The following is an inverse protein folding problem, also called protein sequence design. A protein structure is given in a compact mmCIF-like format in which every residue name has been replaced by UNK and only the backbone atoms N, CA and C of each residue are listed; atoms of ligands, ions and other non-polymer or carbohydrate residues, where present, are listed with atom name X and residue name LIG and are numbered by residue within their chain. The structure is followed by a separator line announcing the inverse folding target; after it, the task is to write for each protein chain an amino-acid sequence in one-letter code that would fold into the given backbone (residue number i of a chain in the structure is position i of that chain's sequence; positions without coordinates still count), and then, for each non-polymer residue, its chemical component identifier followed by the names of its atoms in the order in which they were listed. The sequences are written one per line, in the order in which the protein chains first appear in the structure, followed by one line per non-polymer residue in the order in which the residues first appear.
data_IF_378053532283
#
_entry.id   IF_378053532283
#
_cell.length_a   1.000
_cell.length_b   1.000
_cell.length_c   1.000
_cell.angle_alpha   90.00
_cell.angle_beta   90.00
_cell.angle_gamma   90.00
#
_symmetry.space_group_name_H-M   'P 1'
#
loop_
_entity.id
_entity.type
_entity.pdbx_description
1 polymer ?
#
# COMPACT_ATOMS: atom_id res chain seq x y z
N UNK A 1 -11.79 33.40 34.05
CA UNK A 1 -12.37 31.74 33.43
C UNK A 1 -11.19 31.36 32.11
N UNK A 2 -10.17 31.94 32.00
CA UNK A 2 -9.49 31.45 31.15
C UNK A 2 -8.39 30.84 31.41
N UNK A 3 -7.53 31.10 32.93
CA UNK A 3 -6.82 30.58 33.34
C UNK A 3 -7.32 28.94 34.00
N UNK A 4 -8.39 28.31 33.90
CA UNK A 4 -8.32 27.14 34.21
C UNK A 4 -8.69 26.42 33.04
N UNK A 5 -8.44 26.70 31.78
CA UNK A 5 -8.38 25.95 30.54
C UNK A 5 -7.48 26.08 30.12
N UNK A 6 -6.21 26.82 30.50
CA UNK A 6 -4.52 26.57 29.88
C UNK A 6 -4.05 25.43 31.14
N UNK A 7 -4.69 25.37 32.62
CA UNK A 7 -4.18 24.33 33.17
C UNK A 7 -4.29 22.63 32.92
N UNK A 8 -5.59 23.10 31.97
CA UNK A 8 -5.88 21.47 31.77
C UNK A 8 -5.35 21.17 30.65
N UNK A 9 -5.27 21.74 29.23
CA UNK A 9 -4.56 21.68 28.70
C UNK A 9 -2.76 21.05 28.43
N UNK A 10 -2.43 21.69 29.78
CA UNK A 10 -1.05 21.33 30.34
C UNK A 10 -1.28 20.08 30.62
N UNK A 11 -1.70 19.34 31.52
CA UNK A 11 -2.30 18.36 32.31
C UNK A 11 -2.26 17.45 31.50
N UNK A 12 -3.11 17.38 30.34
CA UNK A 12 -3.16 16.57 29.55
C UNK A 12 -2.08 16.30 28.77
N UNK A 13 -1.22 17.51 28.03
CA UNK A 13 -0.30 16.82 27.81
C UNK A 13 1.06 16.52 28.39
N UNK A 14 0.90 16.21 29.87
CA UNK A 14 2.18 15.75 30.12
C UNK A 14 1.10 14.21 30.26
N UNK A 15 0.01 13.75 30.83
CA UNK A 15 -0.10 12.78 30.55
C UNK A 15 -0.03 11.94 29.05
N UNK A 16 -0.68 12.50 28.28
CA UNK A 16 0.09 12.10 26.60
C UNK A 16 1.45 11.58 26.60
N UNK A 17 2.60 12.33 26.99
CA UNK A 17 4.12 12.12 26.92
C UNK A 17 4.27 10.79 28.19
N UNK A 18 4.02 11.00 28.93
CA UNK A 18 4.20 9.71 30.11
C UNK A 18 3.32 8.41 29.53
N UNK A 19 2.21 7.97 28.68
CA UNK A 19 1.53 7.18 27.99
C UNK A 19 2.70 6.90 27.10
N UNK A 20 3.05 7.45 26.42
CA UNK A 20 4.07 7.57 24.98
C UNK A 20 5.78 6.83 25.57
N UNK A 21 6.06 7.55 26.95
CA UNK A 21 6.81 6.91 27.41
C UNK A 21 6.95 5.28 27.84
N UNK A 22 5.78 5.07 28.37
CA UNK A 22 5.50 3.78 28.94
C UNK A 22 5.38 2.54 27.69
N UNK A 23 5.00 3.67 26.69
CA UNK A 23 4.80 2.35 25.48
C UNK A 23 5.98 2.14 24.96
N UNK A 24 6.68 2.98 24.64
CA UNK A 24 8.30 2.91 24.38
C UNK A 24 9.18 2.16 25.46
N UNK A 25 9.04 2.14 26.71
CA UNK A 25 10.38 1.36 27.86
C UNK A 25 9.80 -0.23 27.49
N UNK A 26 7.92 -0.26 27.01
CA UNK A 26 7.09 -1.85 26.97
C UNK A 26 7.99 -2.29 25.74
N UNK A 27 8.24 -2.03 24.95
CA UNK A 27 8.92 -2.25 23.08
C UNK A 27 10.42 -2.76 23.43
N UNK A 28 11.21 -2.82 24.24
CA UNK A 28 12.76 -2.46 24.28
C UNK A 28 13.20 -3.85 25.46
N UNK A 29 12.21 -4.04 25.94
CA UNK A 29 12.51 -5.60 27.04
C UNK A 29 12.20 -7.00 26.25
N UNK A 30 12.10 -6.79 25.14
CA UNK A 30 12.66 -8.38 24.62
C UNK A 30 14.11 -9.00 24.58
N UNK A 31 14.49 -10.06 25.37
CA UNK A 31 15.55 -10.50 24.97
C UNK A 31 15.43 -11.35 23.53
N UNK A 32 16.16 -11.07 22.42
CA UNK A 32 16.65 -11.97 21.63
C UNK A 32 17.54 -13.05 22.10
N UNK A 33 16.70 -14.09 22.41
CA UNK A 33 17.86 -15.36 22.07
C UNK A 33 17.27 -16.83 21.29
N UNK A 34 17.43 -16.63 20.01
CA UNK A 34 17.05 -17.74 19.60
C UNK A 34 18.00 -18.28 18.17
N UNK A 35 19.30 -18.82 19.00
CA UNK A 35 19.86 -19.32 17.95
C UNK A 35 19.20 -20.78 16.96
N UNK A 36 19.53 -20.07 15.62
CA UNK A 36 18.78 -21.57 14.71
C UNK A 36 19.93 -22.94 14.94
N UNK A 37 19.26 -23.85 14.65
CA UNK A 37 20.14 -24.89 14.81
C UNK A 37 19.31 -25.39 13.73
N UNK A 38 19.51 -25.30 12.05
CA UNK A 38 19.31 -26.18 10.88
C UNK A 38 19.26 -28.00 11.65
N UNK A 39 18.02 -28.54 11.41
CA UNK A 39 17.85 -30.18 11.18
C UNK A 39 17.27 -29.92 9.89
N UNK A 40 18.14 -30.80 9.41
CA UNK A 40 17.66 -30.80 7.54
C UNK A 40 16.90 -32.70 7.77
N UNK A 41 15.96 -32.40 7.60
CA UNK A 41 14.66 -33.52 6.86
C UNK A 41 15.31 -34.25 6.00
N UNK A 42 15.42 -34.69 5.21
CA UNK A 42 15.61 -36.07 3.85
C UNK A 42 14.28 -36.55 3.79
N UNK A 43 13.74 -36.64 3.02
CA UNK A 43 11.95 -37.23 2.69
C UNK A 43 12.83 -38.60 2.42
N UNK A 44 12.09 -39.74 2.94
CA UNK A 44 12.01 -41.30 2.68
C UNK A 44 10.81 -41.24 1.44
N UNK A 45 11.52 -41.88 0.56
CA UNK A 45 10.66 -42.57 -0.24
C UNK A 45 10.16 -44.31 -0.09
N UNK A 46 9.16 -44.41 -0.12
CA UNK A 46 8.88 -45.82 -0.15
C UNK A 46 9.31 -47.12 -0.76
N UNK A 47 9.90 -47.93 -0.80
CA UNK A 47 10.08 -48.83 -1.31
C UNK A 47 10.28 -50.55 -0.27
N UNK A 48 9.19 -51.45 -0.35
CA UNK A 48 8.95 -52.82 -0.05
C UNK A 48 10.22 -53.75 -0.60
N UNK A 49 10.16 -54.79 0.68
CA UNK A 49 10.52 -56.56 0.23
C UNK A 49 11.76 -56.30 0.08
N UNK A 50 12.29 -56.96 1.33
CA UNK A 50 13.02 -58.71 1.33
C UNK A 50 13.37 -58.80 2.92
N UNK A 51 13.01 -59.64 3.21
CA UNK A 51 13.26 -60.74 4.32
C UNK A 51 14.83 -61.41 4.13
N UNK A 52 15.78 -60.91 4.52
CA UNK A 52 16.87 -61.46 4.74
C UNK A 52 17.58 -61.15 6.46
N UNK A 53 17.51 -63.02 7.26
CA UNK A 53 17.76 -63.07 8.55
C UNK A 53 18.86 -62.65 8.93
N UNK A 54 19.14 -61.83 9.91
CA UNK A 54 20.19 -61.14 10.71
C UNK A 54 20.51 -62.07 11.94
N UNK A 55 21.32 -62.40 12.75
CA UNK A 55 21.63 -62.41 13.58
C UNK A 55 21.41 -61.32 15.34
N UNK A 56 21.27 -61.69 16.27
CA UNK A 56 20.47 -61.07 16.72
C UNK A 56 21.50 -59.54 17.39
N UNK A 57 21.25 -58.46 17.45
CA UNK A 57 22.45 -57.70 17.20
C UNK A 57 21.92 -56.80 18.77
N UNK A 58 23.30 -56.90 19.92
CA UNK A 58 23.40 -56.40 21.06
C UNK A 58 22.77 -55.00 21.60
N UNK A 59 21.70 -55.16 22.15
CA UNK A 59 20.92 -53.95 22.66
C UNK A 59 22.44 -52.44 22.84
N UNK A 60 22.66 -52.05 22.21
CA UNK A 60 23.25 -50.88 22.64
C UNK A 60 22.56 -49.53 23.98
N UNK A 61 23.15 -50.02 25.00
CA UNK A 61 22.54 -49.76 26.51
C UNK A 61 23.12 -47.73 25.54
N UNK A 62 22.00 -47.30 26.32
CA UNK A 62 21.08 -45.69 25.74
C UNK A 62 21.89 -45.12 27.43
N UNK A 63 22.83 -44.15 26.78
CA UNK A 63 24.30 -43.29 27.84
C UNK A 63 23.22 -42.23 28.29
N UNK A 64 22.64 -42.43 29.45
CA UNK A 64 22.05 -41.40 29.79
C UNK A 64 22.88 -39.89 29.80
N UNK A 65 23.41 -39.43 29.30
CA UNK A 65 23.93 -38.02 29.64
C UNK A 65 23.34 -37.15 30.31
N UNK A 66 24.08 -36.12 31.97
CA UNK A 66 23.24 -35.87 32.60
C UNK A 66 23.65 -34.71 32.60
N UNK A 67 23.34 -33.34 32.20
CA UNK A 67 24.61 -32.08 32.06
C UNK A 67 24.22 -31.15 33.14
N UNK A 68 25.37 -31.13 34.01
CA UNK A 68 25.72 -30.26 35.91
C UNK A 68 26.04 -29.16 35.17
N UNK A 69 25.48 -28.40 35.32
CA UNK A 69 26.07 -26.64 35.18
C UNK A 69 26.74 -26.51 36.36
N UNK A 70 28.50 -26.09 36.05
CA UNK A 70 29.19 -25.86 37.61
C UNK A 70 28.71 -24.72 37.48
N UNK A 71 28.88 -24.19 38.96
CA UNK A 71 29.21 -22.60 38.85
C UNK A 71 30.69 -21.85 39.25
N UNK A 72 31.02 -21.52 38.08
CA UNK A 72 32.14 -20.86 37.90
C UNK A 72 32.66 -19.50 38.32
N UNK A 73 33.02 -19.06 39.15
CA UNK A 73 32.91 -17.95 39.97
C UNK A 73 34.46 -17.00 39.54
N UNK A 74 34.43 -16.40 38.61
CA UNK A 74 35.60 -15.34 38.11
C UNK A 74 35.86 -14.53 38.79
N UNK A 75 37.27 -14.82 39.91
CA UNK A 75 37.85 -13.55 40.34
C UNK A 75 38.38 -12.80 39.57
N UNK A 76 38.30 -12.13 38.40
CA UNK A 76 39.62 -11.32 37.81
C UNK A 76 40.07 -9.84 38.79
N UNK A 77 41.23 -10.16 38.97
CA UNK A 77 42.05 -9.14 39.40
C UNK A 77 41.18 -7.53 39.20
N UNK A 78 41.26 -7.71 37.73
CA UNK A 78 40.94 -6.55 36.72
C UNK A 78 39.56 -6.28 36.60
N UNK A 79 38.58 -7.01 37.19
CA UNK A 79 36.83 -6.81 37.15
C UNK A 79 36.42 -5.91 37.40
N UNK A 80 35.66 -4.81 36.80
CA UNK A 80 35.00 -3.66 37.09
C UNK A 80 33.97 -3.87 38.33
N UNK A 81 33.70 -3.12 39.37
CA UNK A 81 32.61 -3.68 40.24
C UNK A 81 31.80 -2.78 39.64
N UNK A 82 30.56 -3.85 39.87
CA UNK A 82 28.83 -3.72 39.15
C UNK A 82 28.77 -2.34 39.21
N UNK A 83 28.74 -1.43 40.24
CA UNK A 83 28.79 -0.12 40.29
C UNK A 83 29.22 0.95 39.52
N UNK A 84 30.59 0.52 39.15
CA UNK A 84 31.16 1.37 38.01
C UNK A 84 30.95 0.93 36.41
N UNK A 85 30.49 -0.20 36.57
CA UNK A 85 30.07 -0.90 35.36
C UNK A 85 28.17 -0.25 35.12
N UNK A 86 27.58 -0.37 36.60
CA UNK A 86 26.00 0.64 36.09
C UNK A 86 26.49 2.00 35.90
N UNK A 87 27.48 2.38 36.29
CA UNK A 87 27.60 3.92 35.82
C UNK A 87 28.44 4.62 34.86
N UNK A 88 29.35 3.62 34.23
CA UNK A 88 29.37 3.72 32.35
C UNK A 88 27.94 3.53 31.96
N UNK A 89 27.48 2.58 31.83
CA UNK A 89 26.30 1.96 30.93
C UNK A 89 24.97 3.62 31.48
N UNK A 90 25.33 3.62 32.40
CA UNK A 90 24.35 4.97 32.49
C UNK A 90 24.84 6.87 31.87
N UNK A 91 26.25 6.61 31.81
CA UNK A 91 26.64 7.69 30.86
C UNK A 91 26.71 7.42 29.60
N UNK A 92 27.10 6.08 29.23
CA UNK A 92 26.62 5.66 27.78
C UNK A 92 25.30 6.40 26.89
N UNK A 93 24.50 5.70 28.07
CA UNK A 93 22.95 6.09 27.72
C UNK A 93 22.70 7.39 27.81
N UNK A 94 23.40 8.21 28.30
CA UNK A 94 23.08 9.84 28.18
C UNK A 94 23.61 10.04 27.16
N UNK A 95 25.30 9.97 26.61
CA UNK A 95 25.57 10.31 25.75
C UNK A 95 24.77 9.99 24.18
N UNK A 96 24.29 8.72 24.33
CA UNK A 96 23.40 8.01 22.86
C UNK A 96 22.52 9.06 22.93
N UNK A 97 21.95 9.49 24.27
CA UNK A 97 20.27 10.26 23.86
C UNK A 97 20.62 11.77 23.15
N UNK A 98 22.13 12.36 24.32
CA UNK A 98 22.24 13.68 23.81
C UNK A 98 22.92 13.56 22.20
N UNK A 99 23.46 12.90 21.76
CA UNK A 99 23.90 12.39 19.97
C UNK A 99 22.58 12.34 19.30
N UNK A 100 21.17 11.58 19.96
CA UNK A 100 20.04 11.13 19.53
C UNK A 100 19.67 13.13 19.17
N UNK A 101 19.68 13.80 19.93
CA UNK A 101 18.86 15.16 20.20
C UNK A 101 19.72 15.56 19.02
N UNK A 102 20.68 15.75 19.51
CA UNK A 102 21.76 16.56 18.36
C UNK A 102 21.51 16.14 16.79
N UNK A 103 21.48 15.30 16.26
CA UNK A 103 20.89 14.25 15.20
C UNK A 103 19.74 15.01 14.48
N UNK A 104 18.69 14.79 15.54
CA UNK A 104 17.00 15.56 15.19
C UNK A 104 16.96 16.71 15.37
N UNK A 105 18.12 17.64 15.99
CA UNK A 105 17.95 19.14 15.50
C UNK A 105 18.49 19.48 14.36
N UNK A 106 20.44 18.59 13.76
CA UNK A 106 20.23 18.60 12.61
C UNK A 106 19.46 18.38 11.13
N UNK A 107 18.75 17.53 11.79
CA UNK A 107 17.60 16.88 10.68
C UNK A 107 16.77 17.92 10.65
N UNK A 108 15.70 18.47 11.70
CA UNK A 108 15.21 19.56 11.60
C UNK A 108 15.89 20.90 10.82
N UNK A 109 16.96 21.31 11.16
CA UNK A 109 17.93 22.24 10.15
C UNK A 109 17.78 21.96 8.92
N UNK A 110 18.16 20.80 8.40
CA UNK A 110 18.35 20.70 6.73
C UNK A 110 17.01 20.21 6.24
N UNK A 111 15.83 19.92 7.31
CA UNK A 111 14.81 20.17 6.38
C UNK A 111 14.38 21.45 5.63
N UNK A 112 14.43 22.31 6.77
CA UNK A 112 14.06 23.82 6.71
C UNK A 112 15.01 24.19 5.18
N UNK A 113 16.48 23.93 5.38
CA UNK A 113 17.38 24.39 4.35
C UNK A 113 16.40 23.43 3.05
N UNK A 114 16.61 22.41 2.56
CA UNK A 114 15.93 21.61 1.60
C UNK A 114 14.79 21.83 1.53
N UNK A 115 13.93 22.35 1.79
CA UNK A 115 12.19 23.01 1.54
C UNK A 115 12.82 24.27 0.79
N UNK A 116 13.55 24.90 1.60
CA UNK A 116 13.88 27.11 0.71
C UNK A 116 14.31 26.55 -0.54
N UNK A 117 15.38 25.83 -0.67
CA UNK A 117 15.84 25.44 -1.99
C UNK A 117 15.14 24.89 -2.93
N UNK A 118 14.27 23.91 -2.20
CA UNK A 118 13.22 23.17 -3.44
C UNK A 118 12.16 23.97 -3.71
N UNK A 119 11.46 25.09 -3.07
CA UNK A 119 10.58 25.89 -3.43
C UNK A 119 11.31 26.82 -3.96
N UNK A 120 12.41 27.47 -4.10
CA UNK A 120 12.75 28.53 -4.82
C UNK A 120 13.25 28.57 -6.25
N UNK A 121 13.29 27.07 -6.46
CA UNK A 121 13.61 26.14 -7.67
C UNK A 121 12.48 26.20 -8.16
N UNK A 122 11.65 25.56 -7.30
CA UNK A 122 9.54 25.17 -7.78
C UNK A 122 9.22 26.83 -8.51
N UNK A 123 9.31 27.80 -7.67
CA UNK A 123 8.30 29.06 -7.72
C UNK A 123 8.42 29.71 -8.86
N UNK A 124 10.32 28.93 -9.83
CA UNK A 124 10.88 29.92 -10.73
C UNK A 124 10.11 28.59 -11.73
N UNK A 125 9.77 28.01 -11.86
CA UNK A 125 9.51 26.76 -13.09
C UNK A 125 8.02 25.63 -12.99
N UNK A 126 7.85 25.32 -12.05
CA UNK A 126 6.64 24.26 -12.14
C UNK A 126 5.81 25.13 -11.44
N UNK A 127 6.01 25.72 -10.65
CA UNK A 127 4.86 26.28 -10.05
C UNK A 127 4.47 27.73 -9.98
N UNK A 128 5.24 28.27 -11.16
CA UNK A 128 4.85 29.72 -11.33
C UNK A 128 3.53 30.19 -11.84
N UNK A 129 3.07 29.31 -12.97
CA UNK A 129 1.42 29.68 -12.80
C UNK A 129 0.95 29.45 -11.37
N UNK A 130 1.01 28.92 -10.75
CA UNK A 130 -0.27 28.31 -9.45
C UNK A 130 -0.36 29.20 -8.56
N UNK A 131 0.67 30.59 -8.57
CA UNK A 131 0.96 31.53 -7.82
C UNK A 131 0.94 32.84 -8.72
N UNK A 132 0.14 33.74 -7.57
CA UNK A 132 0.44 35.41 -8.55
C UNK A 132 1.64 35.72 -8.10
N UNK A 133 1.41 36.93 -9.04
CA UNK A 133 3.31 37.46 -8.86
C UNK A 133 3.43 37.99 -7.59
N UNK A 134 2.28 38.62 -6.84
CA UNK A 134 2.82 39.20 -5.57
C UNK A 134 3.12 38.63 -4.77
N UNK A 135 2.19 37.21 -4.71
CA UNK A 135 2.08 36.34 -3.51
C UNK A 135 3.93 35.46 -4.06
N UNK A 136 4.50 35.09 -5.55
CA UNK A 136 5.60 34.88 -5.60
C UNK A 136 6.63 35.50 -4.94
N UNK A 137 6.23 36.82 -5.23
CA UNK A 137 7.70 37.91 -4.67
C UNK A 137 8.08 37.91 -3.01
N UNK A 138 6.15 38.20 -2.68
CA UNK A 138 6.64 38.00 -1.49
C UNK A 138 7.10 36.48 -0.43
N UNK A 139 6.56 35.76 -1.25
CA UNK A 139 7.04 34.03 -0.73
C UNK A 139 8.83 33.76 -1.23
N UNK A 140 8.98 34.16 -2.05
CA UNK A 140 10.70 34.69 -2.44
C UNK A 140 11.06 35.07 -1.39
N UNK A 141 10.78 36.39 -1.13
CA UNK A 141 11.85 37.59 -0.11
C UNK A 141 11.56 36.43 1.18
N UNK A 142 10.47 35.82 1.69
CA UNK A 142 10.52 34.70 2.94
C UNK A 142 11.67 33.92 2.47
N UNK A 143 11.50 33.17 1.73
CA UNK A 143 12.66 31.99 1.14
C UNK A 143 14.09 33.03 1.61
N UNK A 144 14.45 33.31 0.79
CA UNK A 144 16.11 34.38 1.05
C UNK A 144 15.89 34.76 2.36
N UNK A 145 14.82 35.36 3.49
CA UNK A 145 15.10 35.35 4.55
C UNK A 145 15.25 34.44 5.47
N UNK A 146 14.71 33.29 5.39
CA UNK A 146 15.03 32.33 6.35
C UNK A 146 16.00 31.23 5.52
N UNK A 147 16.92 31.28 4.25
CA UNK A 147 18.40 31.33 4.16
C UNK A 147 19.18 31.78 4.94
N UNK A 148 19.13 33.09 4.66
CA UNK A 148 19.98 34.00 5.31
C UNK A 148 20.00 33.56 6.81
N UNK A 149 18.80 33.82 7.62
CA UNK A 149 18.74 33.30 9.11
C UNK A 149 19.55 31.93 9.12
N UNK A 150 19.28 31.02 8.35
CA UNK A 150 19.79 29.75 8.90
C UNK A 150 20.91 30.23 8.90
N UNK A 151 21.64 30.50 8.37
CA UNK A 151 23.54 30.53 8.38
C UNK A 151 23.75 31.84 9.27
N UNK A 152 22.94 32.66 9.84
CA UNK A 152 23.17 33.83 10.84
C UNK A 152 22.91 33.63 11.93
N UNK A 153 21.57 33.86 12.51
CA UNK A 153 21.14 33.90 14.14
C UNK A 153 20.52 32.22 14.13
N UNK A 154 20.16 31.26 13.05
CA UNK A 154 19.20 30.23 13.14
C UNK A 154 20.53 28.99 13.01
N UNK A 155 21.31 29.06 13.09
CA UNK A 155 22.93 28.68 13.22
C UNK A 155 23.07 27.22 14.00
N UNK A 156 22.39 27.78 15.51
CA UNK A 156 22.58 27.01 16.59
C UNK A 156 21.24 27.04 17.45
N UNK A 157 19.75 27.02 17.09
CA UNK A 157 18.59 26.84 17.45
C UNK A 157 18.30 25.79 17.78
N UNK A 158 17.16 25.46 18.49
CA UNK A 158 16.57 24.76 19.51
C UNK A 158 16.26 23.61 18.48
N UNK A 159 15.66 22.51 18.05
CA UNK A 159 14.82 21.48 17.31
C UNK A 159 13.29 22.25 16.76
N UNK A 160 13.02 22.88 17.69
CA UNK A 160 11.35 22.99 17.99
C UNK A 160 11.28 24.33 16.88
N UNK A 161 12.77 25.48 17.02
CA UNK A 161 12.43 26.74 16.04
C UNK A 161 12.70 26.47 14.75
N UNK A 162 13.29 25.40 14.22
CA UNK A 162 13.10 24.99 13.08
C UNK A 162 12.15 24.27 12.49
N UNK A 163 11.17 23.40 13.20
CA UNK A 163 10.20 23.22 12.95
C UNK A 163 8.84 24.46 12.81
N UNK A 164 8.97 24.69 13.41
CA UNK A 164 7.68 26.18 13.44
C UNK A 164 8.03 27.34 12.44
N UNK A 165 9.44 27.31 11.95
CA UNK A 165 9.91 27.88 10.68
C UNK A 165 9.50 27.64 8.87
N UNK A 166 9.60 25.97 9.27
CA UNK A 166 9.48 25.03 8.19
C UNK A 166 7.65 24.60 7.90
N UNK A 167 6.85 24.78 9.29
CA UNK A 167 5.59 24.89 9.21
C UNK A 167 5.49 26.29 8.87
N UNK A 168 5.84 27.42 9.22
CA UNK A 168 4.86 28.41 8.71
C UNK A 168 5.65 29.11 7.17
N UNK A 169 6.90 28.72 6.61
CA UNK A 169 6.76 28.19 5.04
C UNK A 169 6.14 26.95 4.22
N UNK A 170 5.16 26.03 5.18
CA UNK A 170 4.84 25.38 4.45
C UNK A 170 3.25 25.80 4.01
N UNK A 171 2.81 26.23 5.55
CA UNK A 171 1.68 27.58 5.26
C UNK A 171 1.22 28.32 3.64
N UNK A 172 2.56 28.74 3.30
CA UNK A 172 2.55 29.61 2.02
C UNK A 172 2.95 28.56 0.99
N UNK A 173 3.59 27.58 1.38
CA UNK A 173 3.67 26.53 0.13
C UNK A 173 2.77 25.84 -0.23
N UNK A 174 1.87 24.80 0.72
CA UNK A 174 1.11 24.13 0.65
C UNK A 174 -0.04 24.38 -0.19
N UNK A 175 -0.40 25.17 -0.35
CA UNK A 175 -1.80 26.40 -1.51
C UNK A 175 -1.35 26.19 -2.81
N UNK A 176 0.04 26.19 -3.11
CA UNK A 176 0.32 26.31 -4.39
C UNK A 176 0.62 25.21 -5.05
N UNK A 177 1.69 24.27 -4.22
CA UNK A 177 1.38 22.76 -4.25
C UNK A 177 0.28 21.91 -4.76
N UNK A 178 -0.30 22.26 -3.72
CA UNK A 178 -2.17 21.82 -3.88
C UNK A 178 -2.86 21.80 -5.15
N UNK A 179 -2.24 23.28 -5.50
CA UNK A 179 -2.72 23.69 -6.94
C UNK A 179 -2.41 23.01 -7.94
N UNK A 180 -1.16 22.85 -7.96
CA UNK A 180 -0.30 21.84 -9.07
C UNK A 180 -0.81 20.73 -9.21
N UNK A 181 -0.65 20.17 -7.97
CA UNK A 181 -0.71 18.43 -8.19
C UNK A 181 -2.43 18.62 -8.73
N UNK A 182 -3.30 18.95 -8.22
CA UNK A 182 -4.56 19.17 -8.60
C UNK A 182 -4.95 19.22 -10.34
N UNK A 183 -3.97 20.27 -10.81
CA UNK A 183 -3.89 20.65 -11.94
C UNK A 183 -3.33 19.30 -12.59
N UNK A 184 -2.67 18.61 -12.42
CA UNK A 184 -1.97 17.58 -12.82
C UNK A 184 -2.93 15.93 -12.94
N UNK A 185 -3.85 16.08 -11.26
CA UNK A 185 -4.28 14.64 -11.22
C UNK A 185 -6.18 15.04 -11.94
N UNK A 186 -6.44 16.26 -11.61
CA UNK A 186 -7.85 16.62 -12.36
C UNK A 186 -8.26 15.83 -13.60
N UNK A 187 -7.44 16.21 -14.81
CA UNK A 187 -7.67 15.84 -16.40
C UNK A 187 -7.86 14.25 -16.33
N UNK A 188 -7.27 13.69 -15.40
CA UNK A 188 -7.07 12.10 -15.25
C UNK A 188 -8.00 11.58 -15.01
N UNK A 189 -8.50 12.08 -13.93
CA UNK A 189 -9.77 12.08 -12.75
C UNK A 189 -11.28 11.98 -13.58
N UNK A 190 -11.14 13.39 -14.60
CA UNK A 190 -12.08 13.28 -15.85
C UNK A 190 -12.27 12.36 -16.58
N UNK A 191 -11.08 12.01 -17.09
CA UNK A 191 -10.72 11.08 -18.79
C UNK A 191 -11.42 9.99 -17.93
N UNK A 192 -11.16 9.28 -17.15
CA UNK A 192 -11.72 7.88 -16.20
C UNK A 192 -13.00 7.97 -15.83
N UNK A 193 -13.85 9.02 -15.87
CA UNK A 193 -14.98 9.57 -15.30
C UNK A 193 -15.88 9.48 -17.05
N UNK A 194 -15.33 10.14 -17.81
CA UNK A 194 -15.79 10.34 -19.33
C UNK A 194 -15.99 8.57 -19.50
N UNK A 195 -15.04 8.30 -19.34
CA UNK A 195 -14.83 6.66 -20.18
C UNK A 195 -15.77 5.61 -19.06
N UNK A 196 -15.83 6.09 -18.02
CA UNK A 196 -17.11 5.40 -17.12
C UNK A 196 -18.87 5.28 -18.13
N UNK A 197 -18.90 6.83 -18.13
CA UNK A 197 -20.10 7.21 -18.95
C UNK A 197 -20.72 6.77 -20.16
N UNK A 198 -19.08 6.84 -21.00
CA UNK A 198 -19.44 6.06 -22.18
C UNK A 198 -19.43 4.59 -22.29
N UNK A 199 -18.97 3.59 -21.13
CA UNK A 199 -19.19 2.54 -21.26
C UNK A 199 -20.84 2.18 -20.81
N UNK A 200 -21.58 2.50 -20.29
CA UNK A 200 -22.42 2.88 -19.59
C UNK A 200 -23.55 3.19 -20.77
N UNK A 201 -23.61 4.37 -21.39
CA UNK A 201 -24.09 4.37 -22.63
C UNK A 201 -23.80 3.71 -24.05
N UNK A 202 -22.73 2.87 -24.23
CA UNK A 202 -22.41 2.05 -24.57
C UNK A 202 -23.62 0.91 -24.70
N UNK A 203 -23.34 0.03 -23.30
CA UNK A 203 -24.41 -0.77 -23.26
C UNK A 203 -25.74 -0.18 -22.85
N UNK A 204 -26.37 1.15 -22.96
CA UNK A 204 -27.60 1.45 -23.19
C UNK A 204 -28.01 1.33 -24.59
N UNK A 205 -27.06 1.88 -25.30
CA UNK A 205 -27.56 1.67 -27.41
C UNK A 205 -27.53 0.54 -27.16
N UNK A 206 -26.42 -0.43 -26.86
CA UNK A 206 -26.61 -2.09 -27.44
C UNK A 206 -28.11 -2.47 -26.94
N UNK A 207 -28.26 -2.22 -25.54
CA UNK A 207 -29.91 -2.80 -25.77
C UNK A 207 -30.82 -2.17 -25.89
N UNK A 208 -30.86 -0.93 -26.28
CA UNK A 208 -32.06 -0.31 -27.65
C UNK A 208 -31.73 -0.74 -28.74
N UNK A 209 -30.63 -1.26 -29.41
CA UNK A 209 -30.35 -2.02 -30.13
C UNK A 209 -30.96 -3.43 -30.41
N UNK A 210 -31.38 -4.44 -29.66
CA UNK A 210 -31.69 -5.43 -29.40
C UNK A 210 -30.67 -6.70 -29.03
N UNK A 211 -29.60 -5.94 -28.90
CA UNK A 211 -28.39 -7.15 -28.72
C UNK A 211 -28.54 -7.76 -27.70
N UNK A 212 -28.47 -8.99 -28.32
CA UNK A 212 -28.17 -10.73 -27.78
C UNK A 212 -27.55 -10.48 -26.27
N UNK A 213 -26.16 -9.63 -26.34
CA UNK A 213 -25.87 -9.62 -25.30
C UNK A 213 -26.52 -8.83 -24.12
N UNK A 214 -27.28 -8.23 -23.98
CA UNK A 214 -28.08 -7.20 -22.94
C UNK A 214 -29.70 -7.77 -23.07
N UNK A 215 -30.21 -8.72 -23.82
CA UNK A 215 -31.45 -8.70 -23.88
C UNK A 215 -32.17 -9.56 -22.54
N UNK A 216 -31.66 -9.62 -21.61
CA UNK A 216 -32.11 -10.40 -20.25
C UNK A 216 -32.43 -9.28 -19.29
N UNK A 217 -32.18 -7.65 -19.64
CA UNK A 217 -31.82 -6.13 -18.73
C UNK A 217 -33.17 -5.97 -19.09
N UNK A 218 -34.12 -5.60 -17.61
CA UNK A 218 -35.18 -5.03 -17.52
C UNK A 218 -35.16 -3.41 -17.89
N UNK A 219 -36.04 -3.14 -18.90
CA UNK A 219 -36.12 -2.18 -19.32
C UNK A 219 -35.70 -0.46 -18.10
N UNK A 220 -36.88 -0.97 -17.30
CA UNK A 220 -36.20 -0.02 -16.27
C UNK A 220 -35.30 0.29 -15.34
N UNK A 221 -34.28 -1.38 -15.61
CA UNK A 221 -33.20 -0.43 -14.69
C UNK A 221 -31.92 0.06 -15.65
N UNK A 222 -32.12 -0.52 -16.84
CA UNK A 222 -31.85 0.20 -17.65
C UNK A 222 -31.98 1.79 -18.27
N UNK A 223 -33.25 2.13 -18.00
CA UNK A 223 -33.92 3.44 -18.05
C UNK A 223 -32.75 4.54 -16.67
N UNK A 224 -32.56 3.67 -15.46
CA UNK A 224 -31.92 4.00 -14.41
C UNK A 224 -30.27 4.21 -14.73
N UNK A 225 -30.08 3.41 -15.36
CA UNK A 225 -28.23 3.55 -15.83
C UNK A 225 -28.28 4.66 -17.39
N UNK A 226 -29.10 4.93 -17.96
CA UNK A 226 -29.02 5.88 -19.34
C UNK A 226 -29.44 7.04 -18.10
N UNK A 227 -30.42 7.38 -17.12
CA UNK A 227 -30.55 8.66 -16.43
C UNK A 227 -29.32 9.02 -15.60
N UNK A 228 -28.99 8.47 -14.80
CA UNK A 228 -27.60 8.46 -14.39
C UNK A 228 -26.07 8.33 -15.02
N UNK A 229 -25.93 8.01 -16.19
CA UNK A 229 -25.10 8.20 -17.08
C UNK A 229 -24.96 10.02 -17.35
N UNK A 230 -26.23 10.12 -17.82
CA UNK A 230 -26.33 11.85 -18.06
C UNK A 230 -26.92 12.82 -17.66
N UNK A 231 -27.10 12.50 -16.03
CA UNK A 231 -26.87 12.96 -14.89
C UNK A 231 -25.09 13.35 -14.80
N UNK A 232 -24.31 12.37 -14.97
CA UNK A 232 -22.69 12.60 -14.10
C UNK A 232 -22.22 13.28 -15.37
N UNK A 233 -22.10 13.25 -16.71
CA UNK A 233 -22.07 13.50 -18.00
C UNK A 233 -22.35 15.41 -17.71
N UNK A 234 -23.11 15.80 -17.63
CA UNK A 234 -24.23 17.49 -17.30
C UNK A 234 -23.08 17.60 -16.33
N UNK A 235 -22.93 16.96 -15.16
CA UNK A 235 -22.12 17.37 -14.21
C UNK A 235 -20.94 17.61 -14.17
N UNK A 236 -20.21 16.50 -15.33
CA UNK A 236 -18.78 16.49 -15.47
C UNK A 236 -18.32 17.93 -16.59
N UNK A 237 -19.31 17.89 -17.62
CA UNK A 237 -19.42 19.15 -18.52
C UNK A 237 -19.69 20.28 -18.11
N UNK A 238 -20.62 20.88 -16.75
CA UNK A 238 -20.47 21.60 -16.15
C UNK A 238 -19.50 22.12 -15.46
N UNK A 239 -18.80 21.30 -14.25
CA UNK A 239 -17.60 21.45 -13.36
C UNK A 239 -16.38 21.58 -14.33
N UNK A 240 -16.40 21.00 -15.64
CA UNK A 240 -14.96 20.96 -16.29
C UNK A 240 -15.07 22.84 -16.86
N UNK A 241 -16.44 23.04 -17.46
CA UNK A 241 -16.59 24.40 -18.04
C UNK A 241 -16.59 25.73 -16.84
N UNK A 242 -16.37 25.36 -15.62
CA UNK A 242 -16.61 26.25 -14.69
C UNK A 242 -14.97 26.41 -14.42
N UNK A 243 -14.55 24.89 -14.29
CA UNK A 243 -13.16 25.10 -13.90
C UNK A 243 -12.23 25.04 -15.04
N UNK A 244 -12.82 25.85 -15.96
CA UNK A 244 -11.57 26.34 -17.31
C UNK A 244 -11.48 27.97 -16.92
N UNK A 245 -12.97 28.74 -17.32
CA UNK A 245 -13.02 29.92 -16.74
C UNK A 245 -12.03 30.26 -15.38
N UNK A 246 -11.38 29.22 -14.24
CA UNK A 246 -10.97 29.53 -12.91
C UNK A 246 -9.59 29.98 -13.29
N UNK A 247 -8.56 30.86 -12.82
CA UNK A 247 -7.46 31.02 -12.97
C UNK A 247 -6.82 29.81 -12.03
N UNK A 248 -5.75 29.37 -12.58
CA UNK A 248 -4.28 28.31 -11.84
C UNK A 248 -4.27 28.93 -10.59
N UNK A 249 -3.99 30.22 -10.21
CA UNK A 249 -3.36 30.87 -9.48
C UNK A 249 -4.71 31.02 -8.03
N UNK A 250 -5.86 30.56 -8.25
CA UNK A 250 -6.91 30.61 -7.28
C UNK A 250 -7.33 28.58 -6.88
N UNK A 251 -7.81 28.73 -6.40
CA UNK A 251 -7.99 27.17 -5.56
C UNK A 251 -8.90 26.64 -6.72
N UNK A 252 -9.09 25.19 -6.61
CA UNK A 252 -9.87 24.55 -8.33
C UNK A 252 -11.48 24.71 -7.38
N UNK A 253 -12.24 24.60 -8.37
CA UNK A 253 -13.87 24.51 -8.46
C UNK A 253 -14.07 22.99 -8.01
N UNK A 254 -13.16 22.44 -8.38
CA UNK A 254 -13.57 21.15 -8.07
C UNK A 254 -12.19 20.53 -7.91
N UNK A 255 -12.06 19.41 -6.53
CA UNK A 255 -10.83 18.67 -6.33
C UNK A 255 -11.19 17.20 -7.61
N UNK A 256 -9.79 16.15 -7.60
CA UNK A 256 -10.22 15.05 -8.31
C UNK A 256 -10.23 14.40 -7.77
N UNK A 257 -10.14 14.32 -6.08
CA UNK A 257 -10.96 13.34 -5.26
C UNK A 257 -13.03 13.56 -5.73
N UNK A 258 -13.09 14.36 -5.72
CA UNK A 258 -14.49 14.62 -5.80
C UNK A 258 -15.00 14.18 -7.10
N UNK A 259 -14.56 14.13 -8.41
CA UNK A 259 -14.49 13.51 -9.83
C UNK A 259 -14.72 12.21 -9.76
N UNK A 260 -13.55 11.79 -8.47
CA UNK A 260 -13.20 10.09 -8.22
C UNK A 260 -14.45 9.73 -7.80
N UNK A 261 -15.10 10.28 -6.50
CA UNK A 261 -16.37 10.05 -5.91
C UNK A 261 -17.62 10.01 -6.08
N UNK A 262 -18.00 10.71 -7.47
CA UNK A 262 -18.84 10.88 -8.60
C UNK A 262 -18.68 9.68 -9.59
N UNK A 263 -17.20 9.10 -9.59
CA UNK A 263 -17.10 8.05 -10.80
C UNK A 263 -18.02 6.30 -9.58
N UNK A 264 -16.91 6.50 -8.49
CA UNK A 264 -17.60 6.13 -7.65
C UNK A 264 -18.91 5.60 -7.08
N UNK A 265 -19.70 6.84 -7.35
CA UNK A 265 -21.32 6.98 -6.94
C UNK A 265 -21.85 6.55 -8.14
N UNK A 266 -21.62 6.54 -9.65
CA UNK A 266 -21.84 6.31 -10.78
C UNK A 266 -21.75 4.74 -11.07
N UNK A 267 -20.73 4.28 -10.67
CA UNK A 267 -20.61 2.80 -10.72
C UNK A 267 -21.35 1.93 -9.82
N UNK A 268 -21.29 2.31 -8.94
CA UNK A 268 -21.97 1.52 -7.66
C UNK A 268 -23.57 1.63 -7.94
N UNK A 269 -24.07 2.35 -8.42
CA UNK A 269 -25.37 2.24 -9.14
C UNK A 269 -25.35 1.79 -10.71
N UNK A 270 -25.06 2.02 -11.58
CA UNK A 270 -24.71 1.17 -12.60
C UNK A 270 -24.44 -0.32 -12.80
N UNK A 271 -22.71 -0.87 -12.19
CA UNK A 271 -22.57 -1.97 -12.33
C UNK A 271 -23.27 -2.94 -11.80
N UNK A 272 -24.49 -2.81 -10.79
CA UNK A 272 -25.54 -3.96 -10.33
C UNK A 272 -26.15 -4.55 -11.58
N UNK A 273 -26.57 -3.26 -12.18
CA UNK A 273 -27.58 -3.53 -13.50
C UNK A 273 -26.63 -4.66 -14.91
N UNK A 274 -25.86 -3.61 -15.15
CA UNK A 274 -24.97 -3.84 -16.68
C UNK A 274 -24.34 -5.66 -16.16
N UNK A 275 -24.12 -5.61 -15.17
CA UNK A 275 -23.11 -6.73 -14.86
C UNK A 275 -24.19 -7.94 -14.49
N UNK A 276 -25.40 -8.12 -14.44
CA UNK A 276 -26.35 -9.39 -14.15
C UNK A 276 -26.45 -10.65 -14.87
N UNK A 277 -25.83 -11.37 -14.46
CA UNK A 277 -25.82 -12.62 -15.54
C UNK A 277 -27.15 -13.36 -16.08
N UNK A 278 -26.76 -13.25 -17.35
CA UNK A 278 -28.22 -14.08 -18.34
C UNK A 278 -28.92 -15.37 -17.60
N UNK A 279 -30.03 -15.39 -17.05
CA UNK A 279 -30.73 -16.23 -16.85
C UNK A 279 -30.67 -17.57 -17.09
N UNK A 280 -29.85 -18.47 -16.44
CA UNK A 280 -29.38 -20.27 -17.43
C UNK A 280 -30.94 -20.69 -17.80
N UNK A 281 -30.88 -20.70 -19.08
CA UNK A 281 -31.73 -21.37 -19.56
C UNK A 281 -32.33 -22.72 -19.29
N UNK A 282 -32.30 -23.14 -18.13
CA UNK A 282 -32.50 -24.87 -18.31
C UNK A 282 -33.37 -25.66 -19.35
N UNK A 283 -32.69 -25.85 -20.29
CA UNK A 283 -33.40 -27.32 -21.08
C UNK A 283 -34.02 -27.81 -20.33
N UNK A 284 -35.62 -27.88 -20.78
CA UNK A 284 -36.43 -28.91 -20.19
C UNK A 284 -35.83 -30.30 -20.38
N UNK A 285 -35.56 -31.28 -19.14
CA UNK A 285 -35.21 -32.43 -18.74
C UNK A 285 -36.18 -33.13 -19.69
N UNK A 286 -35.69 -33.42 -20.67
CA UNK A 286 -36.71 -34.77 -21.30
C UNK A 286 -37.04 -35.76 -20.25
N UNK A 287 -38.30 -36.25 -19.97
CA UNK A 287 -38.95 -37.59 -19.08
C UNK A 287 -38.19 -38.61 -20.09
N UNK A 288 -37.34 -39.40 -19.39
CA UNK A 288 -37.09 -40.47 -19.33
C UNK A 288 -38.08 -41.56 -18.89
N UNK A 289 -38.84 -42.23 -19.70
CA UNK A 289 -39.74 -43.02 -19.02
C UNK A 289 -39.17 -44.41 -18.83
N UNK A 290 -39.49 -44.96 -17.87
CA UNK A 290 -38.97 -45.80 -17.52
C UNK A 290 -38.81 -47.26 -18.31
N UNK A 291 -37.43 -47.73 -18.17
CA UNK A 291 -37.60 -49.29 -18.91
C UNK A 291 -38.27 -50.66 -18.63
N UNK A 292 -39.50 -51.11 -19.56
CA UNK A 292 -40.07 -52.20 -19.25
C UNK A 292 -38.99 -53.60 -19.17
N UNK A 293 -38.87 -54.44 -18.54
CA UNK A 293 -38.28 -55.56 -18.21
C UNK A 293 -38.55 -56.67 -19.65
N UNK A 294 -37.59 -57.08 -20.15
CA UNK A 294 -37.61 -58.65 -20.60
C UNK A 294 -36.02 -59.27 -20.98
N UNK A 295 -36.47 -60.10 -20.34
CA UNK A 295 -34.85 -61.20 -20.26
C UNK A 295 -34.44 -61.96 -21.10
N UNK A 296 -33.50 -62.52 -20.82
CA UNK A 296 -32.17 -63.00 -21.38
C UNK A 296 -32.17 -63.71 -22.55
N UNK A 297 -30.97 -63.69 -23.80
CA UNK A 297 -31.01 -64.51 -24.39
C UNK A 297 -28.89 -64.29 -24.79
N UNK A 298 -28.28 -65.07 -24.43
CA UNK A 298 -26.96 -65.85 -24.59
C UNK A 298 -26.31 -65.42 -26.17
N UNK A 299 -25.06 -65.42 -26.47
CA UNK A 299 -24.46 -65.62 -27.55
C UNK A 299 -23.54 -64.75 -27.86
N UNK A 300 -21.75 -65.10 -27.54
CA UNK A 300 -20.48 -65.40 -27.94
C UNK A 300 -20.41 -64.48 -29.70
N UNK A 301 -19.35 -64.23 -29.58
CA UNK A 301 -18.26 -63.79 -31.04
C UNK A 301 -17.57 -62.95 -30.86
N UNK A 302 -16.48 -63.15 -30.69
CA UNK A 302 -14.88 -62.96 -30.95
C UNK A 302 -14.74 -61.54 -31.65
N UNK A 303 -13.91 -60.82 -31.40
CA UNK A 303 -12.48 -60.47 -32.06
C UNK A 303 -12.44 -59.85 -33.23
N UNK A 304 -11.31 -58.84 -33.05
CA UNK A 304 -10.10 -57.87 -33.60
C UNK A 304 -10.43 -56.56 -34.36
N UNK A 305 -9.77 -55.67 -33.47
CA UNK A 305 -8.50 -55.78 -34.06
C UNK A 305 -8.39 -53.63 -34.45
N UNK A 306 -7.53 -53.20 -34.32
CA UNK A 306 -7.38 -52.26 -35.16
C UNK A 306 -6.53 -50.57 -34.14
N UNK A 307 -5.33 -50.93 -33.80
CA UNK A 307 -4.19 -49.52 -33.65
C UNK A 307 -4.66 -48.61 -34.23
N UNK A 308 -4.61 -47.02 -33.47
CA UNK A 308 -3.35 -46.00 -33.79
C UNK A 308 -3.82 -45.03 -33.30
N UNK A 309 -3.14 -44.17 -32.62
CA UNK A 309 -2.28 -42.98 -31.79
C UNK A 309 -1.41 -42.47 -33.23
N UNK A 310 -1.00 -41.55 -33.46
CA UNK A 310 -0.93 -40.34 -32.61
C UNK A 310 -1.14 -39.30 -33.81
N UNK A 311 -1.50 -38.03 -33.15
CA UNK A 311 -0.14 -36.98 -33.68
C UNK A 311 -0.19 -35.79 -32.68
N UNK A 312 0.97 -35.66 -32.27
CA UNK A 312 1.82 -34.03 -31.72
C UNK A 312 1.45 -32.97 -31.96
N UNK A 313 0.94 -32.34 -31.05
CA UNK A 313 0.65 -30.77 -31.69
C UNK A 313 1.28 -29.72 -30.49
N UNK A 314 2.51 -29.29 -30.54
CA UNK A 314 3.48 -28.37 -29.79
C UNK A 314 3.17 -27.17 -29.31
N UNK A 315 3.43 -27.12 -28.14
CA UNK A 315 2.92 -25.44 -27.22
C UNK A 315 4.49 -24.70 -27.83
N UNK A 316 4.18 -23.25 -28.33
CA UNK A 316 5.14 -22.44 -28.61
C UNK A 316 5.28 -21.78 -27.21
N UNK A 317 6.34 -21.25 -26.93
CA UNK A 317 7.27 -20.68 -25.99
C UNK A 317 6.71 -19.03 -25.51
N UNK A 318 7.17 -18.27 -25.03
CA UNK A 318 6.48 -16.89 -24.51
C UNK A 318 7.99 -16.16 -24.83
N UNK A 319 7.99 -15.42 -25.02
CA UNK A 319 9.19 -14.14 -24.60
C UNK A 319 9.38 -13.63 -24.25
N UNK A 320 10.95 -14.26 -23.41
CA UNK A 320 11.50 -13.50 -22.35
C UNK A 320 11.49 -11.88 -22.41
N UNK A 321 11.41 -11.12 -21.45
CA UNK A 321 11.73 -9.93 -21.46
C UNK A 321 13.49 -9.49 -20.83
N UNK A 322 14.00 -9.06 -21.57
CA UNK A 322 15.52 -8.86 -21.24
C UNK A 322 15.12 -7.64 -20.59
N UNK A 323 16.01 -7.68 -19.53
CA UNK A 323 16.88 -6.54 -18.28
C UNK A 323 17.55 -5.54 -18.98
N UNK A 324 17.65 -4.26 -18.70
CA UNK A 324 18.79 -3.57 -19.71
C UNK A 324 20.14 -4.00 -18.77
N UNK A 325 21.62 -3.66 -19.28
CA UNK A 325 22.67 -4.12 -18.29
C UNK A 325 22.81 -1.83 -17.91
N UNK A 326 23.14 -1.99 -16.51
CA UNK A 326 23.34 -0.77 -16.47
C UNK A 326 25.16 -0.51 -16.64
N UNK A 327 25.45 0.36 -17.43
CA UNK A 327 26.79 0.33 -17.68
C UNK A 327 27.65 1.08 -16.43
N UNK A 328 28.27 0.95 -16.19
CA UNK A 328 29.28 1.79 -15.21
C UNK A 328 30.65 2.00 -15.53
N UNK A 329 30.67 3.29 -15.80
CA UNK A 329 32.02 4.23 -15.93
C UNK A 329 31.47 5.60 -15.10
#
# INVERSE_FOLDING_TARGET
METDQHAKEEEKMQVDQEEQQKTEEQQQAQPENKAESEEMETSQGDSKDKKVDQPPQAKKAKVKTTTVDLPIENQLVWQIGKDMLNLFIENEGKMIMQDKLEKERNDAKNAVEEYVYDMRDKLCSIYEKFVSEDDRNSFTLKLEDTENWLYEDGEDQPKQIYIDKLTELKTLGQPIQARFQESEERPKAFEDLGKQIQQYMKTVHAFKAKDEQYDHLDEADVAKVEKSANEAMEWMNNKLNLQNKRSLTLDPVIKAKEIEAKTKELTSICNPIVTKPKPKVELPKEEQKPPEPNGPVEGEGEASGGAQAPDQGTAAPAPEKKLPEMDID
#
